data_IF_834367520141
#
_entry.id   IF_834367520141
#
_cell.length_a   1.000
_cell.length_b   1.000
_cell.length_c   1.000
_cell.angle_alpha   90.00
_cell.angle_beta   90.00
_cell.angle_gamma   90.00
#
_symmetry.space_group_name_H-M   'P 1'
#
loop_
_entity.id
_entity.type
_entity.pdbx_description
1 polymer ?
#
# COMPACT_ATOMS: atom_id res chain seq x y z
N UNK A 1 12.31 -8.62 -23.85
CA UNK A 1 10.87 -8.80 -23.33
C UNK A 1 11.16 -7.30 -21.77
N UNK A 2 10.24 -6.52 -21.66
CA UNK A 2 9.87 -5.86 -21.18
C UNK A 2 8.73 -6.19 -19.74
N UNK A 3 9.35 -6.23 -18.59
CA UNK A 3 7.93 -6.90 -17.38
C UNK A 3 7.81 -5.68 -16.88
N UNK A 4 6.90 -4.88 -17.01
CA UNK A 4 6.07 -3.78 -16.39
C UNK A 4 5.52 -4.03 -15.28
N UNK A 5 5.54 -3.57 -14.20
CA UNK A 5 5.11 -3.43 -12.98
C UNK A 5 3.32 -2.93 -12.69
N UNK A 6 3.75 -2.55 -14.00
CA UNK A 6 2.13 -1.49 -13.78
C UNK A 6 1.51 -2.39 -14.30
N UNK A 7 1.71 -3.35 -15.40
CA UNK A 7 0.90 -4.44 -16.48
C UNK A 7 0.20 -5.22 -15.75
N UNK A 8 -0.21 -5.37 -14.28
CA UNK A 8 -1.32 -6.50 -13.55
C UNK A 8 -2.43 -5.22 -13.54
N UNK A 9 -2.16 -4.00 -13.13
CA UNK A 9 -2.61 -3.16 -12.66
C UNK A 9 -3.70 -2.05 -13.84
N UNK A 10 -3.62 -2.46 -15.05
CA UNK A 10 -4.11 -2.05 -16.69
C UNK A 10 -5.49 -2.61 -16.77
N UNK A 11 -5.95 -3.52 -15.65
CA UNK A 11 -7.41 -4.03 -15.29
C UNK A 11 -8.28 -3.51 -14.65
N UNK A 12 -7.82 -2.52 -13.70
CA UNK A 12 -8.25 -0.94 -13.28
C UNK A 12 -9.51 -0.88 -13.78
N UNK A 13 -10.87 -0.70 -13.57
CA UNK A 13 -12.01 0.16 -14.29
C UNK A 13 -11.36 2.01 -14.22
N UNK A 14 -12.76 2.48 -14.65
CA UNK A 14 -12.56 4.27 -14.65
C UNK A 14 -12.28 4.67 -12.98
N UNK A 15 -13.59 4.42 -12.28
CA UNK A 15 -13.72 4.46 -11.02
C UNK A 15 -12.74 4.48 -9.84
N UNK A 16 -11.58 3.78 -10.49
CA UNK A 16 -10.22 3.28 -9.83
C UNK A 16 -9.44 4.24 -10.00
N UNK A 17 -8.91 4.61 -11.73
CA UNK A 17 -8.24 5.04 -11.67
C UNK A 17 -7.51 6.32 -11.94
N UNK A 18 -9.28 7.04 -12.06
CA UNK A 18 -9.08 8.14 -12.31
C UNK A 18 -8.88 8.88 -10.51
N UNK A 19 -8.55 9.93 -10.57
CA UNK A 19 -8.01 11.15 -9.66
C UNK A 19 -8.96 12.10 -9.94
N UNK A 20 -9.79 12.55 -8.44
CA UNK A 20 -11.05 13.71 -8.95
C UNK A 20 -10.21 15.15 -9.21
N UNK A 21 -9.24 15.02 -10.48
CA UNK A 21 -8.82 16.14 -10.54
C UNK A 21 -9.36 16.83 -12.32
N UNK A 22 -8.63 17.84 -12.63
CA UNK A 22 -9.69 18.29 -13.98
C UNK A 22 -8.95 17.32 -15.14
N UNK A 23 -10.39 16.29 -15.46
CA UNK A 23 -10.40 15.32 -16.81
C UNK A 23 -9.52 15.34 -17.83
N UNK A 24 -8.90 16.91 -18.18
CA UNK A 24 -7.69 16.47 -19.29
C UNK A 24 -6.42 16.63 -19.10
N UNK A 25 -6.10 16.63 -17.53
CA UNK A 25 -4.74 15.85 -17.21
C UNK A 25 -4.64 14.65 -17.44
N UNK A 26 -6.12 13.38 -17.18
CA UNK A 26 -5.80 12.07 -17.84
C UNK A 26 -5.67 12.37 -19.11
N UNK A 27 -6.62 12.87 -20.14
CA UNK A 27 -6.61 13.03 -21.24
C UNK A 27 -5.10 12.97 -22.57
N UNK A 28 -4.95 14.36 -21.60
CA UNK A 28 -3.61 15.03 -21.99
C UNK A 28 -2.46 14.35 -21.87
N UNK A 29 -2.11 14.13 -20.10
CA UNK A 29 -1.48 14.04 -19.79
C UNK A 29 -0.78 12.43 -19.23
N UNK A 30 -2.27 11.80 -19.41
CA UNK A 30 -2.05 10.08 -19.22
C UNK A 30 -1.92 10.42 -17.21
N UNK A 31 -2.11 11.70 -16.52
CA UNK A 31 -2.33 11.62 -14.67
C UNK A 31 -3.70 10.86 -14.30
N UNK A 32 -3.38 9.24 -14.16
CA UNK A 32 -3.84 8.55 -13.22
C UNK A 32 -3.00 7.74 -12.57
N UNK A 33 -3.69 6.65 -11.58
CA UNK A 33 -3.17 5.46 -10.71
C UNK A 33 -2.44 4.71 -11.90
N UNK A 34 -1.40 4.03 -12.01
CA UNK A 34 -1.08 2.81 -12.50
C UNK A 34 -0.46 1.84 -11.34
N UNK A 35 0.21 2.32 -10.29
CA UNK A 35 0.27 1.29 -8.92
C UNK A 35 1.55 0.60 -9.32
N UNK A 36 1.99 -0.08 -8.33
CA UNK A 36 3.76 -1.21 -8.98
C UNK A 36 3.41 -2.30 -8.27
N UNK A 37 4.25 -3.09 -8.65
CA UNK A 37 4.80 -4.64 -8.14
C UNK A 37 3.43 -5.15 -8.85
N UNK A 38 3.19 -4.70 -9.64
CA UNK A 38 2.27 -5.63 -10.55
C UNK A 38 2.44 -7.19 -10.73
N UNK A 39 3.88 -7.72 -10.55
CA UNK A 39 4.29 -8.71 -10.99
C UNK A 39 4.17 -9.59 -9.52
N UNK A 40 4.52 -9.11 -8.59
CA UNK A 40 4.02 -9.71 -7.34
C UNK A 40 2.77 -10.05 -7.27
N UNK A 41 1.73 -9.08 -7.00
CA UNK A 41 0.31 -8.89 -7.08
C UNK A 41 -0.15 -10.24 -7.82
N UNK A 42 0.43 -10.28 -8.86
CA UNK A 42 0.13 -11.77 -10.09
C UNK A 42 0.31 -12.87 -9.34
N UNK A 43 1.28 -12.73 -9.18
CA UNK A 43 2.07 -14.19 -8.62
C UNK A 43 1.66 -14.29 -7.44
N UNK A 44 1.42 -13.85 -6.69
CA UNK A 44 0.49 -14.47 -5.10
C UNK A 44 -1.06 -14.54 -5.14
N UNK A 45 -1.91 -13.99 -6.17
CA UNK A 45 -2.72 -13.72 -7.01
C UNK A 45 -3.11 -15.56 -7.75
N UNK A 46 -2.21 -15.89 -8.11
CA UNK A 46 -1.80 -17.54 -9.19
C UNK A 46 -1.58 -18.34 -7.95
N UNK A 47 -0.92 -18.20 -6.82
CA UNK A 47 -0.63 -19.27 -6.24
C UNK A 47 -1.62 -19.29 -4.66
N UNK A 48 -2.41 -18.10 -4.41
CA UNK A 48 -3.79 -17.99 -3.90
C UNK A 48 -4.94 -18.76 -4.34
N UNK A 49 -4.88 -18.82 -5.61
CA UNK A 49 -5.96 -19.75 -6.25
C UNK A 49 -5.40 -21.38 -6.11
N UNK A 50 -4.35 -21.82 -6.32
CA UNK A 50 -3.66 -22.93 -5.99
C UNK A 50 -4.04 -23.73 -4.13
N UNK A 51 -3.75 -22.29 -3.45
CA UNK A 51 -4.07 -22.97 -1.53
C UNK A 51 -5.41 -22.79 -1.43
N UNK A 52 -6.29 -21.90 -2.07
CA UNK A 52 -7.95 -22.06 -1.66
C UNK A 52 -8.32 -23.25 -2.57
N UNK A 53 -7.56 -23.63 -3.75
CA UNK A 53 -8.14 -24.93 -4.10
C UNK A 53 -9.54 -24.11 -5.12
N UNK A 54 -9.23 -22.98 -5.90
CA UNK A 54 -10.58 -22.31 -6.87
C UNK A 54 -9.84 -22.15 -7.73
N UNK A 55 -10.67 -21.83 -8.62
CA UNK A 55 -10.06 -21.26 -10.09
C UNK A 55 -9.74 -19.36 -10.02
N UNK A 56 -8.44 -19.12 -10.58
CA UNK A 56 -8.44 -17.78 -10.47
C UNK A 56 -9.57 -16.45 -10.53
N UNK A 57 -10.29 -16.76 -11.48
CA UNK A 57 -11.70 -16.72 -11.88
C UNK A 57 -12.51 -16.14 -11.33
N UNK A 58 -12.28 -16.61 -10.06
CA UNK A 58 -13.21 -17.06 -9.00
C UNK A 58 -12.61 -15.82 -7.97
N UNK A 59 -11.86 -15.66 -7.81
CA UNK A 59 -11.44 -14.99 -6.77
C UNK A 59 -11.54 -13.74 -6.53
N UNK A 60 -11.56 -13.43 -5.54
CA UNK A 60 -11.69 -11.78 -4.66
C UNK A 60 -10.83 -11.98 -3.23
N UNK A 61 -9.91 -11.46 -3.21
CA UNK A 61 -8.26 -11.38 -2.31
C UNK A 61 -8.16 -9.81 -2.94
N UNK A 62 -7.74 -9.67 -1.11
CA UNK A 62 -6.51 -8.24 -0.86
C UNK A 62 -5.41 -8.79 -0.78
N UNK A 63 -4.48 -8.05 -1.75
CA UNK A 63 -3.39 -8.73 -1.77
C UNK A 63 -2.71 -7.67 -1.65
N UNK A 64 -1.63 -7.93 0.04
CA UNK A 64 -0.31 -6.83 0.84
C UNK A 64 0.77 -7.16 0.38
N UNK A 65 1.70 -6.79 -0.54
CA UNK A 65 3.13 -6.83 -0.89
C UNK A 65 3.78 -5.51 0.09
N UNK A 66 4.31 -6.01 1.18
CA UNK A 66 4.74 -5.73 2.38
C UNK A 66 6.50 -5.78 2.15
N UNK A 67 7.29 -4.53 1.57
CA UNK A 67 8.47 -4.41 1.36
C UNK A 67 9.28 -3.34 2.38
N UNK A 68 10.63 -3.12 1.09
CA UNK A 68 10.69 -1.66 1.57
C UNK A 68 9.99 -0.51 0.95
N UNK A 69 9.15 -0.81 -0.52
CA UNK A 69 7.58 -0.68 -1.10
C UNK A 69 7.03 -1.67 -0.44
N UNK A 70 5.78 -0.44 -0.08
CA UNK A 70 4.13 -1.64 0.36
C UNK A 70 3.11 -1.29 -0.18
N UNK A 71 2.44 -2.21 -0.99
CA UNK A 71 1.47 -1.76 -1.73
C UNK A 71 -0.03 -2.51 -1.46
N UNK A 72 -1.25 -2.32 -1.36
CA UNK A 72 -2.22 -3.59 -0.91
C UNK A 72 -3.04 -3.74 -2.43
N UNK A 73 -3.33 -4.46 -3.02
CA UNK A 73 -3.90 -4.54 -4.29
C UNK A 73 -5.49 -5.10 -3.97
N UNK A 74 -6.81 -4.89 -4.41
CA UNK A 74 -8.05 -4.99 -4.79
C UNK A 74 -7.99 -6.30 -6.06
N UNK A 75 -8.11 -7.53 -5.67
CA UNK A 75 -8.43 -8.45 -6.82
C UNK A 75 -9.86 -9.18 -6.88
N UNK A 76 -10.80 -8.61 -7.93
CA UNK A 76 -11.94 -9.46 -7.95
C UNK A 76 -12.32 -10.44 -9.00
N UNK A 77 -12.40 -11.28 -8.96
CA UNK A 77 -12.28 -12.32 -10.31
C UNK A 77 -11.27 -12.29 -11.20
N UNK A 78 -10.10 -12.80 -9.77
CA UNK A 78 -8.65 -12.65 -10.54
C UNK A 78 -8.03 -11.41 -10.95
N UNK A 79 -8.53 -10.44 -11.41
CA UNK A 79 -8.44 -9.03 -11.91
C UNK A 79 -8.24 -8.21 -10.99
N UNK A 80 -7.03 -7.25 -10.86
CA UNK A 80 -6.76 -6.11 -9.98
C UNK A 80 -8.00 -5.43 -10.24
N UNK A 81 -8.64 -4.70 -9.40
CA UNK A 81 -9.65 -4.04 -9.56
C UNK A 81 -9.59 -2.20 -8.82
N UNK A 82 -8.28 -2.32 -7.94
CA UNK A 82 -7.64 -1.27 -7.39
C UNK A 82 -6.33 -1.78 -6.72
N UNK A 83 -5.56 -0.62 -6.94
CA UNK A 83 -4.09 -0.69 -5.98
C UNK A 83 -3.67 0.35 -4.97
N UNK A 84 -2.71 0.41 -4.02
CA UNK A 84 -3.05 1.42 -3.13
C UNK A 84 -1.79 2.77 -3.94
N UNK A 85 -0.43 1.74 -4.71
CA UNK A 85 0.31 3.04 -5.49
C UNK A 85 -0.43 3.65 -6.35
N UNK A 86 0.10 5.39 -6.54
CA UNK A 86 -0.45 6.07 -7.58
C UNK A 86 -0.18 6.36 -8.91
N UNK A 87 -0.02 7.52 -9.05
CA UNK A 87 0.70 7.93 -10.51
C UNK A 87 2.15 7.24 -9.90
N UNK A 88 2.72 7.37 -9.10
CA UNK A 88 4.11 6.95 -8.56
C UNK A 88 3.88 5.80 -7.13
N UNK A 89 5.19 5.01 -6.95
CA UNK A 89 5.45 4.37 -6.16
C UNK A 89 5.16 5.30 -4.49
N UNK A 90 4.77 6.61 -5.05
CA UNK A 90 5.06 7.27 -3.24
C UNK A 90 3.66 7.43 -2.24
N UNK A 91 2.36 6.93 -3.26
CA UNK A 91 1.41 7.26 -2.77
C UNK A 91 1.03 5.68 -1.81
N UNK A 92 0.32 5.58 -0.98
CA UNK A 92 -0.52 4.58 -0.20
C UNK A 92 -0.02 4.14 1.12
N UNK A 93 0.11 2.92 1.43
CA UNK A 93 0.84 2.46 2.92
C UNK A 93 2.59 3.32 3.04
N UNK A 94 2.35 3.17 4.55
CA UNK A 94 3.31 3.36 5.42
C UNK A 94 4.81 2.58 4.34
N UNK A 95 6.04 3.21 4.18
CA UNK A 95 6.68 2.54 3.94
C UNK A 95 8.11 2.72 4.69
N UNK A 96 9.32 2.20 3.76
CA UNK A 96 10.85 2.16 4.51
C UNK A 96 11.15 3.49 5.15
N UNK A 97 11.21 4.30 3.54
CA UNK A 97 11.56 5.83 3.57
C UNK A 97 10.80 7.02 2.87
N UNK A 98 9.33 6.44 2.71
CA UNK A 98 8.46 6.89 1.80
C UNK A 98 7.16 6.80 2.85
N UNK A 99 6.40 8.07 3.28
CA UNK A 99 5.90 8.67 3.47
C UNK A 99 4.10 7.64 3.49
N UNK A 100 3.97 7.34 1.86
CA UNK A 100 2.75 7.20 2.03
C UNK A 100 1.73 8.25 1.72
N UNK A 101 0.28 7.52 1.85
CA UNK A 101 -0.69 9.23 2.26
C UNK A 101 -0.19 9.84 2.93
N UNK A 102 -0.57 11.41 2.28
CA UNK A 102 -0.64 12.67 3.65
C UNK A 102 -1.47 13.56 2.63
N UNK A 103 -1.92 14.88 3.48
CA UNK A 103 -2.50 15.87 3.46
C UNK A 103 -2.03 16.67 2.04
N UNK A 104 -2.45 16.73 0.76
CA UNK A 104 -1.68 17.32 -0.71
C UNK A 104 -1.04 19.30 0.14
N UNK A 105 -1.90 19.40 0.97
CA UNK A 105 -2.25 20.90 1.50
C UNK A 105 -0.63 21.01 2.14
N UNK A 106 -0.03 19.67 2.98
CA UNK A 106 0.78 19.62 3.44
C UNK A 106 2.31 19.93 2.74
N UNK A 107 2.28 19.85 1.38
CA UNK A 107 3.52 20.03 0.61
C UNK A 107 3.51 21.75 0.41
N UNK A 108 2.29 22.40 0.17
CA UNK A 108 2.20 23.83 0.13
C UNK A 108 2.49 24.83 1.45
N UNK A 109 2.48 23.82 2.81
CA UNK A 109 2.96 24.69 3.73
C UNK A 109 4.35 23.87 4.24
N UNK A 110 4.88 23.37 3.90
CA UNK A 110 6.30 22.97 3.88
C UNK A 110 6.67 23.92 3.20
N UNK A 111 6.43 24.34 1.72
CA UNK A 111 6.79 25.43 0.78
C UNK A 111 6.82 26.79 1.15
N UNK A 112 5.41 27.13 1.72
CA UNK A 112 5.10 28.19 1.53
C UNK A 112 5.63 29.33 2.94
N UNK A 113 5.26 28.27 3.92
CA UNK A 113 5.52 28.53 5.39
C UNK A 113 7.01 28.09 5.54
N UNK A 114 7.20 27.09 5.25
CA UNK A 114 8.49 26.52 6.22
C UNK A 114 9.95 26.75 5.03
N UNK A 115 9.27 27.64 3.87
CA UNK A 115 10.38 27.77 3.37
C UNK A 115 11.12 26.38 2.61
N UNK A 116 11.02 25.85 2.36
CA UNK A 116 11.44 24.07 1.96
C UNK A 116 11.13 24.15 -0.29
N UNK A 117 12.17 24.05 -0.55
CA UNK A 117 12.48 23.88 -2.20
C UNK A 117 10.95 22.29 -2.13
N UNK A 118 10.43 22.77 -3.33
CA UNK A 118 9.92 21.30 -3.98
C UNK A 118 10.38 20.13 -3.81
N UNK A 119 12.43 20.44 -4.43
CA UNK A 119 13.31 19.08 -4.51
C UNK A 119 13.51 18.87 -2.66
N UNK A 120 13.60 19.38 -2.03
CA UNK A 120 13.73 18.81 -1.03
C UNK A 120 12.47 18.36 -0.22
N UNK A 121 11.09 19.12 -0.76
CA UNK A 121 10.18 18.10 -0.23
C UNK A 121 10.33 16.80 -0.90
N UNK A 122 10.55 16.63 -2.15
CA UNK A 122 10.71 15.25 -2.83
C UNK A 122 11.29 14.68 -2.34
N UNK A 123 12.50 14.99 -1.83
CA UNK A 123 13.65 14.26 -1.24
C UNK A 123 13.09 13.60 0.38
N UNK A 124 12.51 14.62 1.17
CA UNK A 124 11.68 13.78 2.74
C UNK A 124 10.66 13.18 2.44
N UNK A 125 9.63 12.97 1.62
CA UNK A 125 8.78 12.53 1.11
C UNK A 125 9.01 10.91 0.46
N UNK A 126 10.40 10.95 -0.13
CA UNK A 126 10.94 9.69 -0.77
C UNK A 126 11.71 9.22 0.08
N UNK A 127 12.99 9.77 0.84
CA UNK A 127 13.56 9.36 1.55
C UNK A 127 14.02 9.76 2.90
N UNK A 128 13.54 10.47 3.26
CA UNK A 128 13.25 10.91 4.78
C UNK A 128 12.02 10.77 5.77
N UNK A 129 11.20 9.98 4.71
CA UNK A 129 9.86 9.91 5.80
C UNK A 129 9.62 8.23 5.98
N UNK A 130 8.27 7.84 6.21
CA UNK A 130 8.37 6.60 6.50
C UNK A 130 8.63 5.89 7.94
N UNK A 131 8.90 4.57 7.84
CA UNK A 131 9.26 4.22 9.21
C UNK A 131 10.49 4.75 9.69
N UNK A 132 11.32 5.52 8.91
CA UNK A 132 12.53 6.64 9.33
C UNK A 132 12.14 7.49 10.01
N UNK A 133 11.56 8.20 9.17
CA UNK A 133 11.13 9.51 9.61
C UNK A 133 10.21 9.36 11.00
N UNK A 134 9.39 8.20 11.08
CA UNK A 134 8.31 8.15 12.21
C UNK A 134 9.26 7.65 13.28
N UNK A 135 10.48 6.48 13.40
CA UNK A 135 11.19 6.43 14.49
C UNK A 135 12.62 7.29 14.94
N UNK A 136 12.73 8.10 13.93
CA UNK A 136 14.04 8.48 14.10
C UNK A 136 15.33 8.11 13.97
N UNK A 137 15.69 6.53 13.76
CA UNK A 137 16.44 5.80 13.93
C UNK A 137 16.83 4.69 12.75
N UNK A 138 15.39 4.46 12.20
CA UNK A 138 15.75 3.36 10.76
C UNK A 138 14.86 3.18 9.61
N UNK A 139 15.05 3.00 9.06
CA UNK A 139 13.58 2.48 7.77
C UNK A 139 13.35 0.91 7.76
N UNK A 140 14.15 0.22 9.27
CA UNK A 140 14.38 -1.16 8.78
C UNK A 140 13.07 -1.63 9.70
N UNK A 141 12.13 -2.56 9.21
CA UNK A 141 11.01 -3.29 10.20
C UNK A 141 11.36 -3.69 10.66
N UNK A 142 12.67 -4.48 10.92
CA UNK A 142 12.60 -5.70 12.38
C UNK A 142 12.82 -4.75 12.97
N UNK A 143 13.80 -3.73 12.96
CA UNK A 143 13.82 -2.72 14.65
C UNK A 143 12.65 -2.48 14.95
N UNK A 144 11.52 -2.04 14.11
CA UNK A 144 10.34 -1.49 14.65
C UNK A 144 9.51 -3.00 15.33
N UNK A 145 9.36 -3.77 14.60
CA UNK A 145 8.77 -5.07 15.65
C UNK A 145 9.81 -5.81 16.25
N UNK A 146 10.93 -5.93 16.13
CA UNK A 146 11.50 -6.21 17.85
C UNK A 146 11.31 -5.35 18.89
N UNK A 147 11.15 -3.99 18.71
CA UNK A 147 11.25 -3.22 20.00
C UNK A 147 9.44 -2.10 20.00
N UNK A 148 8.55 -2.21 19.28
CA UNK A 148 7.57 -1.42 19.18
C UNK A 148 6.57 -2.02 20.87
N UNK A 149 7.12 -2.43 22.19
CA UNK A 149 6.60 -3.29 23.39
C UNK A 149 7.61 -2.67 24.09
N UNK A 150 8.74 -1.97 24.03
CA UNK A 150 9.73 -1.22 25.05
C UNK A 150 9.85 0.49 24.56
N UNK A 151 9.77 0.76 23.44
CA UNK A 151 10.71 2.03 22.75
C UNK A 151 9.08 2.74 21.88
N UNK A 152 9.22 3.59 22.82
CA UNK A 152 7.77 4.94 22.22
C UNK A 152 8.17 5.06 20.85
N UNK A 153 9.41 5.37 20.12
CA UNK A 153 9.41 5.64 18.74
C UNK A 153 9.11 4.39 17.69
N UNK A 154 9.64 3.12 18.70
CA UNK A 154 8.98 1.85 17.92
C UNK A 154 7.65 1.57 17.67
N UNK A 155 6.72 1.58 18.80
CA UNK A 155 5.99 1.58 18.86
C UNK A 155 5.09 3.00 18.12
N UNK A 156 5.35 4.01 18.45
CA UNK A 156 4.50 5.09 17.09
C UNK A 156 4.33 4.46 15.71
N UNK A 157 6.02 4.35 15.24
CA UNK A 157 5.96 3.53 13.99
C UNK A 157 4.92 2.34 13.76
N UNK A 158 5.27 1.24 14.64
CA UNK A 158 4.22 0.28 14.15
C UNK A 158 2.35 0.65 14.26
N UNK A 159 2.23 1.28 15.25
CA UNK A 159 1.03 1.85 15.81
C UNK A 159 0.16 2.81 14.08
N UNK A 160 1.45 3.54 13.79
CA UNK A 160 0.99 4.32 12.34
C UNK A 160 0.86 3.20 11.15
N UNK A 161 1.84 2.43 10.98
CA UNK A 161 2.03 1.45 9.82
C UNK A 161 0.97 0.42 9.76
N UNK A 162 0.93 -0.24 11.20
CA UNK A 162 -0.45 -1.07 11.45
C UNK A 162 -1.89 -0.15 11.20
N UNK A 163 -1.86 0.85 11.15
CA UNK A 163 -2.90 1.55 11.37
C UNK A 163 -3.50 1.67 9.83
N UNK A 164 -2.65 2.57 9.04
CA UNK A 164 -2.33 2.81 7.64
C UNK A 164 -2.84 1.28 6.53
N UNK A 165 -2.13 0.16 6.75
CA UNK A 165 -2.57 -0.83 6.37
C UNK A 165 -3.86 -1.91 6.74
N UNK A 166 -4.34 -1.17 7.73
CA UNK A 166 -5.55 -2.14 8.25
C UNK A 166 -6.75 -1.17 7.10
N UNK A 167 -6.60 -0.12 7.40
CA UNK A 167 -7.62 1.07 6.46
C UNK A 167 -7.63 0.48 5.28
N UNK A 168 -6.35 0.22 4.07
CA UNK A 168 -6.57 -0.42 2.74
C UNK A 168 -6.88 -1.56 3.03
N UNK A 169 -6.75 -2.57 3.68
CA UNK A 169 -7.73 -3.98 4.05
C UNK A 169 -8.67 -3.73 3.92
N UNK A 170 -9.25 -2.68 4.80
CA UNK A 170 -10.67 -2.29 5.13
C UNK A 170 -11.56 -1.15 3.77
N UNK A 171 -10.73 -0.65 3.17
CA UNK A 171 -11.36 0.29 2.27
C UNK A 171 -11.53 -0.58 0.83
N UNK A 172 -10.62 -1.55 0.34
CA UNK A 172 -10.49 -2.32 -0.51
C UNK A 172 -11.97 -3.43 -0.22
N UNK A 173 -12.51 -3.97 0.88
CA UNK A 173 -13.91 -4.51 0.81
C UNK A 173 -14.95 -4.18 0.18
N UNK A 174 -15.10 -2.37 0.18
CA UNK A 174 -16.05 -2.25 -0.68
C UNK A 174 -15.56 -2.53 -2.32
N UNK A 175 -14.79 -2.97 -2.67
CA UNK A 175 -14.44 -3.73 -4.01
C UNK A 175 -15.07 -4.83 -4.57
N UNK A 176 -15.10 -5.75 -3.02
CA UNK A 176 -14.86 -7.17 -3.40
C UNK A 176 -16.71 -7.45 -3.66
N UNK A 177 -17.74 -6.85 -3.89
CA UNK A 177 -18.84 -7.01 -4.47
C UNK A 177 -19.43 -8.61 -3.50
N UNK A 178 -19.80 -8.09 -1.70
CA UNK A 178 -20.12 -8.68 -1.29
C UNK A 178 -19.13 -10.08 -0.76
N UNK A 179 -18.30 -10.22 -1.49
CA UNK A 179 -17.42 -11.48 -1.06
C UNK A 179 -15.63 -11.35 -0.96
N UNK A 180 -14.87 -11.79 0.36
CA UNK A 180 -13.55 -11.63 0.28
C UNK A 180 -13.27 -12.92 0.21
N UNK A 181 -12.34 -13.83 -0.04
CA UNK A 181 -12.22 -15.17 0.01
C UNK A 181 -10.83 -14.96 0.92
N UNK A 182 -10.20 -14.32 0.81
CA UNK A 182 -8.75 -13.86 1.97
C UNK A 182 -8.10 -12.65 2.08
N UNK A 183 -7.04 -12.25 2.46
CA UNK A 183 -6.31 -11.42 2.60
C UNK A 183 -4.65 -12.12 2.51
N UNK A 184 -3.97 -11.65 1.68
CA UNK A 184 -2.76 -12.66 1.26
C UNK A 184 -1.56 -11.31 2.04
N UNK A 185 -0.45 -12.08 2.89
CA UNK A 185 0.52 -11.13 3.09
C UNK A 185 1.80 -11.69 2.48
N UNK A 186 2.88 -10.84 1.88
CA UNK A 186 3.97 -11.68 1.03
C UNK A 186 4.93 -10.12 0.60
N UNK A 187 6.28 -9.96 0.19
CA UNK A 187 7.05 -9.32 0.76
C UNK A 187 7.84 -9.71 2.18
N UNK A 188 9.05 -8.59 1.68
CA UNK A 188 9.97 -9.17 2.96
C UNK A 188 9.33 -9.09 4.34
N UNK A 189 8.90 -7.98 4.39
CA UNK A 189 8.03 -7.79 5.61
C UNK A 189 6.35 -8.98 5.72
N UNK A 190 6.07 -8.69 4.43
CA UNK A 190 4.66 -9.50 4.77
C UNK A 190 4.76 -10.96 5.25
N UNK A 191 6.07 -11.29 4.80
CA UNK A 191 6.62 -12.94 5.12
C UNK A 191 6.63 -13.03 6.64
N UNK A 192 7.73 -12.04 6.89
CA UNK A 192 8.82 -12.16 7.95
C UNK A 192 7.84 -11.85 9.28
N UNK A 193 7.23 -10.61 9.51
CA UNK A 193 6.84 -9.72 10.20
C UNK A 193 5.42 -10.33 11.12
N UNK A 194 5.51 -11.28 12.07
CA UNK A 194 4.43 -11.67 12.11
C UNK A 194 3.33 -10.90 13.38
N UNK A 195 3.88 -9.51 13.87
CA UNK A 195 3.69 -8.95 14.83
C UNK A 195 2.47 -7.86 13.90
N UNK A 196 3.30 -7.23 12.89
CA UNK A 196 2.75 -6.52 11.54
C UNK A 196 1.11 -7.50 11.01
N UNK A 197 1.41 -8.11 10.90
CA UNK A 197 0.21 -9.26 10.37
C UNK A 197 -0.25 -9.01 11.39
N UNK A 198 -0.58 -9.61 12.24
CA UNK A 198 -1.66 -9.93 13.44
C UNK A 198 -2.04 -7.85 14.13
N UNK A 199 -1.41 -7.43 14.23
CA UNK A 199 -1.86 -5.97 14.51
C UNK A 199 -2.27 -5.53 13.58
N UNK A 200 -1.86 -5.55 12.15
CA UNK A 200 -3.32 -5.00 11.20
C UNK A 200 -4.27 -5.32 11.11
N UNK A 201 -4.51 -7.35 11.07
CA UNK A 201 -5.78 -7.76 11.47
C UNK A 201 -6.41 -7.78 12.06
N UNK A 202 -5.79 -7.69 13.67
CA UNK A 202 -6.85 -7.08 14.79
C UNK A 202 -7.34 -6.47 14.86
N UNK A 203 -7.14 -5.09 13.92
CA UNK A 203 -7.95 -3.86 13.85
C UNK A 203 -9.31 -4.30 12.82
N UNK A 204 -9.71 -5.25 12.44
CA UNK A 204 -10.44 -5.51 11.71
C UNK A 204 -11.31 -6.36 11.96
N UNK A 205 -11.66 -6.39 12.88
CA UNK A 205 -12.81 -7.02 14.11
C UNK A 205 -13.80 -7.44 13.37
N UNK A 206 -14.37 -6.23 12.52
CA UNK A 206 -15.94 -6.06 12.19
C UNK A 206 -15.63 -6.97 10.72
N UNK A 207 -14.72 -7.46 10.13
CA UNK A 207 -14.75 -8.70 9.24
C UNK A 207 -14.35 -9.77 9.06
N UNK A 208 -14.48 -9.78 10.65
CA UNK A 208 -14.24 -11.48 11.19
C UNK A 208 -12.93 -12.03 10.41
N UNK A 209 -11.98 -10.70 10.22
CA UNK A 209 -10.59 -12.12 9.79
C UNK A 209 -10.02 -12.13 10.74
N UNK A 210 -9.67 -13.51 10.80
CA UNK A 210 -9.02 -14.55 11.56
C UNK A 210 -7.40 -14.85 11.09
#
# INVERSE_FOLDING_TARGET
MAVFDTAFHQTMPEESYLYALPYSLYKEHGVRRYGAHGTSHFYVTQEAAKILNKPVEELNIITCHLGNGGSVSAIRNGKCVDTSMGLTPLEGLVMGTRSGDIDPAIIFHLHDTLGMSVDAINKMLTKESGLLGLTEVTSDCRYVEDNYQEKADAKRAMDVYCHRLAKYIGSYTALMDGRLDAVIFTGGIGENAAMVRELSLGKLGVLALS
#
